data_IF_245011214915
#
_entry.id   IF_245011214915
#
_cell.length_a   1.000
_cell.length_b   1.000
_cell.length_c   1.000
_cell.angle_alpha   90.00
_cell.angle_beta   90.00
_cell.angle_gamma   90.00
#
_symmetry.space_group_name_H-M   'P 1'
#
loop_
_entity.id
_entity.type
_entity.pdbx_description
1 polymer ?
#
# COMPACT_ATOMS: atom_id res chain seq x y z
N UNK A 1 -10.74 16.14 -10.27
CA UNK A 1 -10.02 15.89 -9.54
C UNK A 1 -9.02 14.64 -9.23
N UNK A 2 -7.68 14.91 -9.36
CA UNK A 2 -7.17 13.53 -9.63
C UNK A 2 -6.16 13.26 -8.25
N UNK A 3 -6.44 11.72 -8.22
CA UNK A 3 -6.25 11.16 -6.84
C UNK A 3 -4.54 10.03 -7.21
N UNK A 4 -3.71 10.17 -6.10
CA UNK A 4 -2.86 9.30 -6.74
C UNK A 4 -3.06 7.38 -5.38
N UNK A 5 -2.93 6.56 -5.85
CA UNK A 5 -2.58 5.34 -5.26
C UNK A 5 -2.01 4.99 -5.44
N UNK A 6 -1.20 4.63 -3.95
CA UNK A 6 0.15 3.75 -3.88
C UNK A 6 0.04 2.34 -3.96
N UNK A 7 0.62 1.65 -4.10
CA UNK A 7 0.61 0.81 -4.44
C UNK A 7 1.78 -0.21 -4.65
N UNK A 8 2.45 -1.43 -3.81
CA UNK A 8 3.23 -2.52 -4.01
C UNK A 8 3.18 -3.50 -5.45
N UNK A 9 4.35 -4.04 -5.92
CA UNK A 9 4.93 -4.39 -7.16
C UNK A 9 3.53 -6.11 -7.34
N UNK A 10 3.45 -6.44 -6.27
CA UNK A 10 2.68 -7.52 -5.83
C UNK A 10 0.71 -7.86 -6.41
N UNK A 11 0.68 -6.16 -6.91
CA UNK A 11 -0.95 -6.24 -7.51
C UNK A 11 -0.82 -7.23 -8.99
N UNK A 12 -1.07 -8.13 -9.84
CA UNK A 12 -1.13 -8.85 -10.91
C UNK A 12 -2.61 -7.94 -11.34
N UNK A 13 -3.39 -7.69 -10.75
CA UNK A 13 -4.71 -6.91 -11.18
C UNK A 13 -4.66 -5.67 -11.95
N UNK A 14 -3.58 -5.32 -11.67
CA UNK A 14 -3.47 -3.48 -12.28
C UNK A 14 -4.05 -3.40 -13.67
N UNK A 15 -4.11 -4.81 -14.30
CA UNK A 15 -3.82 -4.48 -15.31
C UNK A 15 -5.37 -4.97 -15.99
N UNK A 16 -6.56 -5.37 -15.24
CA UNK A 16 -7.65 -5.45 -14.82
C UNK A 16 -8.42 -4.42 -14.57
N UNK A 17 -7.91 -3.56 -14.42
CA UNK A 17 -8.77 -2.35 -13.38
C UNK A 17 -8.64 -1.01 -14.14
N UNK A 18 -7.32 -1.75 -15.28
CA UNK A 18 -7.06 -0.05 -15.67
C UNK A 18 -8.27 1.50 -16.17
N UNK A 19 -9.02 0.44 -17.29
CA UNK A 19 -10.07 1.65 -17.39
C UNK A 19 -10.97 2.25 -15.82
N UNK A 20 -11.43 1.33 -14.87
CA UNK A 20 -11.88 2.31 -14.09
C UNK A 20 -10.55 3.29 -13.58
N UNK A 21 -9.63 2.85 -13.25
CA UNK A 21 -8.69 4.23 -13.05
C UNK A 21 -8.94 5.18 -13.58
N UNK A 22 -8.62 5.15 -15.09
CA UNK A 22 -8.80 6.30 -15.87
C UNK A 22 -9.71 6.75 -15.67
N UNK A 23 -10.74 6.04 -15.27
CA UNK A 23 -12.53 7.05 -15.43
C UNK A 23 -12.66 7.86 -13.92
N UNK A 24 -12.33 6.76 -13.45
CA UNK A 24 -12.17 7.91 -11.61
C UNK A 24 -10.46 9.28 -12.06
N UNK A 25 -9.84 9.37 -12.48
CA UNK A 25 -8.52 9.90 -12.81
C UNK A 25 -7.97 9.86 -11.61
N UNK A 26 -7.60 8.11 -11.19
CA UNK A 26 -6.66 7.99 -10.76
C UNK A 26 -4.85 7.68 -11.42
N UNK A 27 -3.93 8.11 -10.31
CA UNK A 27 -2.80 8.09 -10.93
C UNK A 27 -2.57 6.93 -10.36
N UNK A 28 -1.67 5.61 -10.79
CA UNK A 28 -1.02 5.12 -10.09
C UNK A 28 0.28 4.72 -10.23
N UNK A 29 1.07 4.53 -8.65
CA UNK A 29 2.50 4.59 -8.51
C UNK A 29 3.16 3.22 -7.59
N UNK A 30 3.70 2.61 -8.36
CA UNK A 30 3.33 0.74 -7.70
C UNK A 30 5.35 1.22 -6.92
N UNK A 31 5.23 1.44 -6.04
CA UNK A 31 6.91 1.10 -5.08
C UNK A 31 7.42 -0.19 -5.25
N UNK A 32 8.61 -0.19 -5.46
CA UNK A 32 9.74 -1.34 -5.89
C UNK A 32 9.14 -2.08 -4.68
N UNK A 33 9.34 -3.39 -4.65
CA UNK A 33 9.19 -4.52 -3.14
C UNK A 33 10.30 -4.33 -2.42
N UNK A 34 11.34 -3.94 -2.80
CA UNK A 34 13.13 -3.98 -1.98
C UNK A 34 12.39 -2.42 -1.23
N UNK A 35 11.19 -1.48 -1.39
CA UNK A 35 11.38 -0.23 -0.78
C UNK A 35 10.01 -0.08 0.01
N UNK A 36 9.25 -1.19 -0.12
CA UNK A 36 7.73 -1.02 0.37
C UNK A 36 7.89 -0.76 2.26
N UNK A 37 8.74 -1.94 2.57
CA UNK A 37 8.68 -1.85 3.92
C UNK A 37 9.22 -0.50 4.89
N UNK A 38 9.95 -0.15 3.84
CA UNK A 38 10.50 1.54 4.54
C UNK A 38 9.76 2.61 4.06
N UNK A 39 8.90 2.66 2.76
CA UNK A 39 8.46 4.05 2.15
C UNK A 39 7.22 3.82 2.23
N UNK A 40 6.32 2.54 2.33
CA UNK A 40 4.79 2.38 2.23
C UNK A 40 4.22 3.08 3.38
N UNK A 41 3.54 3.88 2.89
CA UNK A 41 2.74 4.71 4.44
C UNK A 41 1.95 3.98 5.44
N UNK A 42 1.07 3.13 4.99
CA UNK A 42 0.31 2.05 5.22
C UNK A 42 1.46 0.97 6.09
N UNK A 43 2.54 0.78 5.94
CA UNK A 43 3.84 -0.18 6.94
C UNK A 43 4.40 0.57 7.93
N UNK A 44 4.32 1.54 7.27
CA UNK A 44 4.95 2.69 8.21
C UNK A 44 4.71 3.35 9.64
N UNK A 45 3.41 3.82 9.16
CA UNK A 45 2.09 4.63 9.71
C UNK A 45 1.25 3.17 10.56
N UNK A 46 0.48 2.54 10.35
CA UNK A 46 -0.65 2.25 10.37
C UNK A 46 -0.34 0.72 10.98
N UNK A 47 0.22 -0.03 10.34
CA UNK A 47 0.84 -1.54 10.51
C UNK A 47 1.81 -1.76 11.48
N UNK A 48 2.58 -0.60 11.55
CA UNK A 48 4.21 -0.52 12.62
C UNK A 48 3.45 -0.33 14.05
N UNK A 49 2.51 0.58 14.34
CA UNK A 49 2.12 0.48 15.95
C UNK A 49 1.64 -0.78 15.37
N UNK A 50 0.46 -1.07 15.24
CA UNK A 50 -0.41 -2.17 15.40
C UNK A 50 0.40 -3.57 15.45
N UNK A 51 1.33 -3.62 14.73
CA UNK A 51 2.46 -4.84 14.89
C UNK A 51 2.92 -4.94 16.31
N UNK A 52 3.09 -3.93 16.51
CA UNK A 52 4.41 -3.76 18.50
C UNK A 52 2.99 -3.97 19.32
N UNK A 53 1.89 -3.29 19.16
CA UNK A 53 0.86 -3.70 19.95
C UNK A 53 0.28 -5.11 20.40
N UNK A 54 0.41 -5.43 19.50
CA UNK A 54 -0.31 -7.01 19.50
C UNK A 54 0.91 -8.16 19.59
N UNK A 55 2.22 -7.59 19.31
CA UNK A 55 3.52 -8.83 20.10
C UNK A 55 3.17 -8.50 21.48
N UNK A 56 2.78 -7.45 21.95
CA UNK A 56 2.97 -6.77 23.38
C UNK A 56 1.99 -7.94 23.70
N UNK A 57 1.00 -7.70 23.29
CA UNK A 57 -0.01 -8.89 23.94
C UNK A 57 0.18 -10.42 24.08
N UNK A 58 0.97 -10.99 23.08
CA UNK A 58 1.33 -12.72 22.75
C UNK A 58 2.53 -12.41 23.53
N UNK A 59 2.77 -11.60 24.07
CA UNK A 59 4.13 -12.33 25.62
C UNK A 59 4.17 -12.41 26.87
N UNK A 60 2.52 -11.67 26.89
CA UNK A 60 1.62 -11.75 28.30
C UNK A 60 0.96 -12.73 28.08
#
# INVERSE_FOLDING_TARGET
RYRILLFNEHNSNVITFFEYYINNKLILICLSPHMSHHLHPLDVSVFSPYKHTYHMELQE
#
